data_IF_939459886036
#
_entry.id   IF_939459886036
#
_cell.length_a   1.000
_cell.length_b   1.000
_cell.length_c   1.000
_cell.angle_alpha   90.00
_cell.angle_beta   90.00
_cell.angle_gamma   90.00
#
_symmetry.space_group_name_H-M   'P 1'
#
loop_
_entity.id
_entity.type
_entity.pdbx_description
1 polymer ?
#
# COMPACT_ATOMS: atom_id res chain seq x y z
N UNK A 1 4.45 -0.20 -26.35
CA UNK A 1 5.96 0.46 -26.47
C UNK A 1 6.90 -0.67 -27.82
N UNK A 2 5.81 -1.26 -28.65
CA UNK A 2 6.52 -1.68 -30.23
C UNK A 2 6.98 -0.97 -30.91
N UNK A 3 8.08 -1.17 -31.22
CA UNK A 3 8.95 -0.39 -31.71
C UNK A 3 9.50 1.39 -31.72
N UNK A 4 9.13 1.35 -30.20
CA UNK A 4 9.41 2.86 -29.86
C UNK A 4 11.09 3.07 -29.38
N UNK A 5 11.48 3.43 -29.41
CA UNK A 5 13.12 4.14 -29.21
C UNK A 5 13.00 4.29 -28.18
N UNK A 6 14.02 3.91 -27.00
CA UNK A 6 14.28 3.55 -25.71
C UNK A 6 16.13 3.78 -25.33
N UNK A 7 15.75 5.37 -24.53
CA UNK A 7 17.22 5.35 -23.95
C UNK A 7 17.37 4.68 -22.54
N UNK A 8 17.96 3.98 -22.21
CA UNK A 8 18.25 3.12 -21.03
C UNK A 8 19.60 3.91 -19.92
N UNK A 9 19.57 4.11 -18.52
CA UNK A 9 20.34 4.31 -17.84
C UNK A 9 20.55 3.54 -17.01
N UNK A 10 21.74 2.88 -16.44
CA UNK A 10 21.78 2.46 -14.53
C UNK A 10 23.69 2.83 -14.52
N UNK A 11 23.78 2.59 -13.01
CA UNK A 11 24.38 2.57 -12.96
C UNK A 11 25.32 1.65 -12.55
N UNK A 12 26.97 1.90 -12.71
CA UNK A 12 27.71 0.57 -12.59
C UNK A 12 28.52 0.57 -11.04
N UNK A 13 28.90 -0.14 -10.84
CA UNK A 13 29.65 -0.60 -9.43
C UNK A 13 31.09 -0.11 -9.42
N UNK A 14 31.63 0.24 -10.24
CA UNK A 14 32.37 1.48 -10.38
C UNK A 14 32.50 2.95 -10.33
N UNK A 15 30.95 2.98 -10.48
CA UNK A 15 30.23 4.70 -9.54
C UNK A 15 29.90 5.42 -11.35
N UNK A 16 30.06 4.25 -12.36
CA UNK A 16 30.36 4.82 -13.77
C UNK A 16 28.96 4.85 -14.38
N UNK A 17 28.42 5.35 -15.10
CA UNK A 17 26.69 5.52 -16.05
C UNK A 17 27.01 4.59 -16.99
N UNK A 18 26.13 3.62 -17.36
CA UNK A 18 26.09 3.13 -18.88
C UNK A 18 24.53 4.23 -19.40
N UNK A 19 24.58 4.42 -20.76
CA UNK A 19 23.83 4.75 -21.50
C UNK A 19 23.71 4.04 -22.42
N UNK A 20 22.13 3.42 -22.52
CA UNK A 20 22.23 2.24 -23.77
C UNK A 20 21.21 2.19 -24.58
N UNK A 21 20.78 2.72 -25.64
CA UNK A 21 19.56 3.15 -26.87
C UNK A 21 19.51 1.73 -27.28
N UNK A 22 18.12 1.48 -27.41
CA UNK A 22 17.59 -0.12 -27.73
C UNK A 22 16.33 0.52 -28.24
N UNK A 23 15.56 -0.70 -29.02
CA UNK A 23 14.49 -0.90 -29.49
C UNK A 23 13.75 -2.19 -28.95
N UNK A 24 12.55 -3.09 -29.10
CA UNK A 24 11.99 -3.89 -29.21
C UNK A 24 10.85 -3.78 -30.12
N UNK A 25 10.89 -5.02 -31.34
CA UNK A 25 9.60 -5.30 -32.06
C UNK A 25 8.51 -5.89 -31.37
N UNK A 26 8.51 -6.20 -30.18
CA UNK A 26 7.66 -6.66 -29.30
C UNK A 26 7.49 -6.43 -27.72
N UNK A 27 6.77 -7.00 -27.20
CA UNK A 27 6.99 -7.11 -25.82
C UNK A 27 8.24 -8.35 -25.33
N UNK A 28 9.48 -8.23 -25.64
CA UNK A 28 10.79 -8.91 -25.21
C UNK A 28 11.61 -7.76 -24.50
N UNK A 29 12.98 -8.60 -24.51
CA UNK A 29 14.13 -7.71 -24.14
C UNK A 29 14.21 -6.60 -25.15
N UNK A 30 14.52 -5.47 -25.34
CA UNK A 30 14.71 -4.90 -26.21
C UNK A 30 16.33 -4.68 -26.28
N UNK A 31 16.78 -4.82 -28.14
CA UNK A 31 17.88 -5.23 -28.19
C UNK A 31 18.48 -3.62 -28.89
N UNK A 32 19.99 -3.79 -28.57
CA UNK A 32 20.80 -2.76 -28.58
C UNK A 32 20.47 -1.73 -30.25
N UNK A 33 20.31 -0.61 -30.80
CA UNK A 33 20.35 0.05 -31.72
C UNK A 33 21.43 0.49 -32.19
N UNK A 34 22.36 -0.09 -33.21
CA UNK A 34 24.03 0.45 -33.30
C UNK A 34 23.76 1.52 -34.03
N UNK A 35 22.72 2.34 -34.65
CA UNK A 35 22.70 3.47 -35.19
C UNK A 35 20.78 4.16 -35.03
N UNK A 36 20.65 4.67 -33.96
CA UNK A 36 19.57 5.55 -33.27
C UNK A 36 19.15 6.66 -34.16
N UNK A 37 18.05 7.00 -34.70
CA UNK A 37 17.73 8.04 -35.19
C UNK A 37 18.00 9.48 -34.88
N UNK A 38 18.34 9.19 -33.19
CA UNK A 38 18.50 10.53 -32.48
C UNK A 38 19.45 9.93 -31.48
N UNK A 39 20.56 10.24 -31.81
CA UNK A 39 21.88 9.58 -30.44
C UNK A 39 21.91 10.56 -29.55
N UNK A 40 21.21 9.77 -28.18
CA UNK A 40 21.55 10.33 -26.78
C UNK A 40 23.35 10.12 -26.26
N UNK A 41 23.56 11.19 -25.47
CA UNK A 41 24.84 11.69 -24.90
C UNK A 41 24.67 11.73 -23.52
N UNK A 42 25.21 10.87 -23.11
CA UNK A 42 25.39 11.39 -21.42
C UNK A 42 25.46 12.59 -21.11
N UNK A 43 25.41 13.21 -20.13
CA UNK A 43 25.79 14.29 -19.39
C UNK A 43 26.74 14.08 -17.57
N UNK A 44 27.38 13.35 -17.53
CA UNK A 44 28.48 13.17 -16.38
C UNK A 44 28.65 14.02 -15.73
N UNK A 45 28.81 15.40 -15.93
CA UNK A 45 28.84 16.36 -14.70
C UNK A 45 27.71 16.53 -13.73
N UNK A 46 26.12 16.58 -14.63
CA UNK A 46 24.74 16.99 -14.34
C UNK A 46 24.44 15.21 -13.86
N UNK A 47 25.01 14.35 -13.58
CA UNK A 47 24.37 13.11 -13.19
C UNK A 47 25.08 13.03 -12.18
N UNK A 48 23.96 11.76 -11.10
CA UNK A 48 24.58 11.33 -9.65
C UNK A 48 24.34 9.73 -9.62
N UNK A 49 25.03 8.93 -9.83
CA UNK A 49 25.32 7.38 -10.22
C UNK A 49 24.55 6.12 -8.50
N UNK A 50 25.26 7.19 -7.14
CA UNK A 50 24.98 6.45 -6.44
C UNK A 50 24.33 7.90 -4.88
N UNK A 51 23.96 6.94 -4.16
CA UNK A 51 23.24 7.65 -2.77
C UNK A 51 21.44 8.28 -2.95
N UNK A 52 21.27 8.56 -2.03
CA UNK A 52 20.08 9.23 -1.85
C UNK A 52 19.32 9.77 -3.27
N UNK A 53 19.55 10.34 -3.87
CA UNK A 53 19.40 11.51 -4.98
C UNK A 53 19.84 10.60 -5.83
N UNK A 54 19.47 10.17 -6.83
CA UNK A 54 20.66 8.91 -8.12
C UNK A 54 19.81 10.27 -8.91
N UNK A 55 20.44 10.43 -9.94
CA UNK A 55 20.19 11.69 -11.17
C UNK A 55 20.70 10.95 -12.26
N UNK A 56 20.10 10.66 -13.69
CA UNK A 56 21.03 11.10 -14.88
C UNK A 56 20.29 11.41 -15.84
N UNK A 57 20.99 12.32 -16.11
CA UNK A 57 21.17 13.20 -17.44
C UNK A 57 21.57 12.81 -18.89
N UNK A 58 20.92 13.43 -19.74
CA UNK A 58 21.31 12.88 -20.91
C UNK A 58 20.71 14.16 -21.64
N UNK A 59 21.40 14.29 -22.73
CA UNK A 59 20.85 14.93 -24.06
C UNK A 59 20.61 14.06 -25.31
N UNK A 60 19.45 14.78 -25.76
CA UNK A 60 18.90 14.06 -27.47
C UNK A 60 18.75 14.89 -28.41
N UNK A 61 18.72 15.31 -28.99
CA UNK A 61 18.81 15.75 -30.42
C UNK A 61 17.13 16.46 -30.91
N UNK A 62 16.86 17.51 -30.67
CA UNK A 62 15.33 17.71 -30.83
C UNK A 62 14.81 17.27 -32.34
N UNK A 63 13.20 16.69 -31.91
CA UNK A 63 12.66 16.50 -33.56
C UNK A 63 11.74 17.15 -33.91
N UNK A 64 11.87 18.30 -33.39
CA UNK A 64 10.72 19.59 -34.26
C UNK A 64 9.47 19.92 -33.51
N UNK A 65 9.05 18.27 -32.25
CA UNK A 65 7.66 18.45 -32.07
C UNK A 65 7.92 19.33 -30.87
N UNK A 66 6.77 20.24 -30.32
CA UNK A 66 7.01 21.09 -29.28
C UNK A 66 6.45 20.29 -28.15
N UNK A 67 5.27 19.50 -28.93
CA UNK A 67 5.15 18.27 -27.62
C UNK A 67 5.51 16.74 -27.20
N UNK A 68 5.79 16.06 -26.47
CA UNK A 68 6.81 14.58 -26.28
C UNK A 68 5.80 14.38 -25.88
N UNK A 69 5.43 13.04 -26.15
CA UNK A 69 5.22 11.75 -25.18
C UNK A 69 6.02 10.95 -25.00
N UNK A 70 6.06 10.66 -23.68
CA UNK A 70 7.42 10.01 -22.86
C UNK A 70 6.61 8.63 -22.53
N UNK A 71 6.99 7.72 -22.74
CA UNK A 71 6.98 6.54 -21.44
C UNK A 71 8.45 6.37 -20.99
N UNK A 72 7.68 6.43 -19.24
CA UNK A 72 9.55 5.90 -18.45
C UNK A 72 8.98 4.40 -18.33
N UNK A 73 10.02 3.88 -17.61
CA UNK A 73 10.27 2.85 -17.03
C UNK A 73 11.19 2.50 -16.11
N UNK A 74 11.23 1.96 -14.88
CA UNK A 74 12.24 1.89 -13.54
C UNK A 74 12.26 0.23 -13.29
N UNK A 75 13.49 -0.44 -13.26
CA UNK A 75 13.63 -1.65 -12.22
C UNK A 75 14.48 -1.43 -11.28
N UNK A 76 14.49 -1.70 -10.37
CA UNK A 76 14.94 -1.87 -8.87
C UNK A 76 16.36 -2.65 -9.06
N UNK A 77 16.36 -3.51 -10.08
CA UNK A 77 17.30 -4.64 -10.59
C UNK A 77 18.23 -3.92 -11.79
N UNK A 78 19.61 -3.40 -11.16
CA UNK A 78 20.15 -2.98 -12.12
C UNK A 78 21.08 -4.66 -12.80
N UNK A 79 21.48 -4.36 -14.16
CA UNK A 79 22.43 -5.45 -14.95
C UNK A 79 23.58 -5.26 -14.42
N UNK A 80 24.41 -6.57 -14.38
CA UNK A 80 25.30 -6.93 -14.16
C UNK A 80 26.89 -6.65 -14.33
N UNK A 81 26.19 -6.08 -15.69
CA UNK A 81 27.58 -5.54 -16.74
C UNK A 81 27.48 -3.85 -16.69
N UNK A 82 28.21 -3.08 -17.36
CA UNK A 82 28.76 -1.63 -17.99
C UNK A 82 28.46 -2.45 -19.34
N UNK A 83 28.17 -2.84 -20.48
CA UNK A 83 28.55 -3.23 -21.58
C UNK A 83 26.92 -2.66 -21.89
N UNK A 84 26.74 -2.03 -22.92
CA UNK A 84 25.58 -1.32 -23.51
C UNK A 84 24.52 -2.41 -23.98
N UNK A 85 25.29 -3.62 -24.35
CA UNK A 85 23.90 -4.88 -24.43
C UNK A 85 24.06 -6.26 -23.56
N UNK A 86 24.19 -5.14 -22.06
CA UNK A 86 24.14 -5.89 -20.83
C UNK A 86 23.01 -6.72 -20.90
N UNK A 87 22.64 -7.70 -20.16
CA UNK A 87 21.07 -8.35 -20.19
C UNK A 87 19.94 -7.50 -19.35
N UNK A 88 19.01 -7.00 -19.53
CA UNK A 88 18.25 -6.13 -18.93
C UNK A 88 16.70 -7.03 -17.81
N UNK A 89 16.46 -6.67 -16.93
CA UNK A 89 15.87 -7.04 -15.90
C UNK A 89 14.01 -6.58 -16.66
N UNK A 90 13.26 -7.09 -16.58
CA UNK A 90 12.04 -6.25 -16.76
C UNK A 90 11.67 -5.42 -15.74
N UNK A 91 11.36 -4.12 -16.04
CA UNK A 91 10.54 -3.09 -15.09
C UNK A 91 9.91 -3.25 -14.54
N UNK A 92 9.36 -3.00 -13.21
CA UNK A 92 8.48 -3.01 -11.93
C UNK A 92 7.75 -2.15 -12.53
N UNK A 93 8.21 -0.82 -12.93
CA UNK A 93 7.28 0.56 -12.65
C UNK A 93 7.17 1.12 -13.79
N UNK A 94 6.45 1.77 -14.30
CA UNK A 94 6.13 2.60 -15.72
C UNK A 94 5.14 3.57 -15.99
N UNK A 95 5.48 4.11 -16.32
CA UNK A 95 4.04 5.40 -16.79
C UNK A 95 4.43 6.08 -18.34
N UNK A 96 3.62 7.63 -18.45
CA UNK A 96 3.84 8.20 -19.36
C UNK A 96 4.04 9.67 -19.23
N UNK A 97 4.34 9.91 -19.70
CA UNK A 97 4.29 11.53 -19.25
C UNK A 97 4.68 12.35 -20.52
N UNK A 98 4.01 13.79 -20.93
CA UNK A 98 3.78 14.76 -21.99
C UNK A 98 4.54 15.72 -21.57
N UNK A 99 5.92 16.16 -22.42
CA UNK A 99 6.61 17.51 -21.88
C UNK A 99 6.14 18.56 -23.05
N UNK A 100 5.64 19.81 -22.57
CA UNK A 100 5.93 20.73 -23.10
C UNK A 100 6.83 21.66 -23.62
N UNK A 101 7.49 21.20 -24.80
CA UNK A 101 8.81 21.82 -25.25
C UNK A 101 9.08 23.65 -25.74
N UNK A 102 7.66 24.14 -25.10
CA UNK A 102 7.62 25.32 -25.67
C UNK A 102 8.07 26.22 -24.39
N UNK A 103 8.03 25.72 -23.27
CA UNK A 103 8.12 26.56 -21.62
C UNK A 103 9.75 26.00 -22.00
N UNK A 104 10.61 27.93 -21.67
CA UNK A 104 11.46 27.86 -21.49
C UNK A 104 12.09 27.39 -19.74
N UNK A 105 13.11 26.46 -20.09
CA UNK A 105 13.44 26.16 -18.54
C UNK A 105 14.24 27.78 -18.18
N UNK A 106 14.15 28.15 -17.48
CA UNK A 106 15.03 29.19 -17.21
C UNK A 106 16.85 28.91 -16.96
N UNK A 107 17.16 29.41 -17.52
CA UNK A 107 19.01 29.17 -17.33
C UNK A 107 18.94 29.96 -16.07
N UNK A 108 18.95 29.31 -14.84
CA UNK A 108 19.42 30.16 -13.49
C UNK A 108 20.36 29.02 -12.68
N UNK A 109 21.36 29.10 -12.56
CA UNK A 109 22.69 28.61 -11.69
C UNK A 109 22.18 29.67 -10.25
N UNK A 110 21.32 28.74 -9.49
CA UNK A 110 21.61 28.41 -8.13
C UNK A 110 20.11 28.10 -7.21
N UNK A 111 20.50 27.28 -6.07
CA UNK A 111 19.90 26.59 -5.00
C UNK A 111 19.14 27.88 -4.17
N UNK A 112 18.14 28.17 -4.66
CA UNK A 112 17.13 28.91 -4.38
C UNK A 112 15.91 28.05 -3.76
N UNK A 113 15.59 27.82 -2.53
CA UNK A 113 14.77 27.84 -2.19
C UNK A 113 13.06 28.60 -2.57
N UNK A 114 12.48 28.13 -3.66
CA UNK A 114 11.25 28.47 -4.24
C UNK A 114 10.31 27.75 -3.82
N UNK A 115 9.35 28.17 -3.29
CA UNK A 115 8.02 27.58 -2.62
C UNK A 115 7.03 27.88 -3.88
N UNK A 116 7.97 27.26 -4.65
CA UNK A 116 6.87 26.89 -5.47
C UNK A 116 6.28 25.62 -5.39
N UNK A 117 5.22 25.10 -4.88
CA UNK A 117 4.68 23.80 -4.92
C UNK A 117 4.21 23.19 -6.09
N UNK A 118 5.14 22.25 -6.47
CA UNK A 118 5.46 21.78 -7.38
C UNK A 118 4.17 21.08 -7.80
N UNK A 119 3.55 21.61 -9.35
CA UNK A 119 2.27 20.69 -9.97
C UNK A 119 2.49 19.82 -9.94
N UNK A 120 1.83 18.86 -8.47
CA UNK A 120 2.04 17.19 -8.50
C UNK A 120 1.29 16.64 -9.23
N UNK A 121 1.78 16.21 -10.42
CA UNK A 121 1.66 14.90 -11.02
C UNK A 121 0.14 14.60 -10.68
N UNK A 122 -0.77 14.22 -11.82
CA UNK A 122 -2.21 14.18 -11.03
C UNK A 122 -1.83 12.81 -11.15
N UNK A 123 -2.77 11.55 -9.69
CA UNK A 123 -2.78 10.66 -9.96
C UNK A 123 -3.24 9.67 -10.84
N UNK A 124 -3.11 9.31 -11.61
CA UNK A 124 -3.83 8.05 -12.54
C UNK A 124 -5.04 7.46 -12.46
N UNK A 125 -5.56 7.21 -13.06
CA UNK A 125 -7.41 6.33 -12.69
C UNK A 125 -7.07 5.18 -11.96
N UNK A 126 -5.89 4.58 -11.92
CA UNK A 126 -5.62 3.14 -11.41
C UNK A 126 -4.88 3.66 -10.16
N UNK A 127 -4.01 4.70 -9.83
CA UNK A 127 -3.39 5.27 -8.90
C UNK A 127 -4.96 5.44 -8.00
N UNK A 128 -5.80 6.48 -8.38
CA UNK A 128 -7.16 6.67 -7.60
C UNK A 128 -7.79 5.17 -6.84
N UNK A 129 -7.70 4.06 -7.93
CA UNK A 129 -8.17 2.86 -6.86
C UNK A 129 -7.28 2.81 -6.33
N UNK A 130 -5.66 2.32 -6.15
CA UNK A 130 -5.06 1.98 -5.31
C UNK A 130 -5.37 2.73 -3.74
N UNK A 131 -5.04 4.35 -4.41
CA UNK A 131 -5.50 4.93 -3.11
C UNK A 131 -7.07 4.51 -2.34
N UNK A 132 -7.79 4.78 -3.04
CA UNK A 132 -9.27 4.52 -2.54
C UNK A 132 -9.08 3.11 -1.41
N UNK A 133 -8.85 1.79 -2.29
CA UNK A 133 -8.51 0.57 -1.54
C UNK A 133 -7.52 1.23 -0.22
N UNK A 134 -6.50 1.84 -0.67
CA UNK A 134 -5.83 2.35 1.14
C UNK A 134 -6.46 2.62 2.37
N UNK A 135 -7.33 3.68 1.41
CA UNK A 135 -8.02 4.79 2.52
C UNK A 135 -9.27 3.90 2.98
N UNK A 136 -10.49 2.94 2.55
CA UNK A 136 -10.96 2.58 2.48
C UNK A 136 -10.59 1.19 3.73
N UNK A 137 -10.05 0.64 3.32
CA UNK A 137 -8.93 -0.91 3.86
C UNK A 137 -8.65 -0.22 5.45
N UNK A 138 -7.80 0.69 5.35
CA UNK A 138 -7.22 1.13 6.36
C UNK A 138 -8.39 2.27 7.59
N UNK A 139 -8.89 2.58 6.79
CA UNK A 139 -10.75 3.03 7.72
C UNK A 139 -11.51 1.75 8.28
N UNK A 140 -11.32 0.58 6.99
CA UNK A 140 -12.11 -0.50 8.03
C UNK A 140 -11.80 -1.22 9.18
N UNK A 141 -10.16 -1.60 8.50
CA UNK A 141 -9.94 -2.44 9.84
C UNK A 141 -8.84 -1.53 10.94
N UNK A 142 -7.94 -0.48 10.78
CA UNK A 142 -7.41 0.32 12.06
C UNK A 142 -8.86 1.35 13.05
N UNK A 143 -10.14 1.36 12.69
CA UNK A 143 -10.92 2.56 13.19
C UNK A 143 -12.32 1.69 13.11
N UNK A 144 -12.70 1.07 12.19
CA UNK A 144 -14.18 0.45 12.40
C UNK A 144 -14.05 -1.01 13.27
N UNK A 145 -13.21 -1.76 12.93
CA UNK A 145 -13.54 -2.72 13.72
C UNK A 145 -12.64 -2.76 14.98
N UNK A 146 -11.56 -2.27 15.17
CA UNK A 146 -11.02 -1.90 16.37
C UNK A 146 -12.18 -1.00 17.40
N UNK A 147 -12.99 0.49 17.31
CA UNK A 147 -14.30 0.78 17.98
C UNK A 147 -14.96 -0.21 17.83
N UNK A 148 -15.71 -1.37 17.16
CA UNK A 148 -16.41 -2.53 17.70
C UNK A 148 -16.19 -3.55 18.52
N UNK A 149 -14.26 -3.79 18.34
CA UNK A 149 -14.02 -4.36 19.54
C UNK A 149 -13.51 -3.79 21.10
N UNK A 150 -13.92 -2.66 20.86
CA UNK A 150 -13.58 -1.57 22.34
C UNK A 150 -15.29 -1.40 22.32
N UNK A 151 -15.85 -1.58 22.29
CA UNK A 151 -17.64 -1.43 22.45
C UNK A 151 -18.18 -2.34 23.82
N UNK A 152 -17.48 -3.91 23.38
CA UNK A 152 -18.10 -4.84 24.22
C UNK A 152 -17.25 -4.55 25.61
N UNK A 153 -15.79 -4.05 25.39
CA UNK A 153 -14.78 -4.13 26.34
C UNK A 153 -15.36 -2.80 27.40
N UNK A 154 -15.74 -1.78 26.68
CA UNK A 154 -15.88 -0.82 27.56
C UNK A 154 -17.72 -0.29 27.95
N UNK A 155 -18.08 -0.35 27.23
CA UNK A 155 -19.98 -0.34 27.07
C UNK A 155 -20.93 -2.02 27.48
N UNK A 156 -20.17 -3.21 27.89
CA UNK A 156 -20.98 -4.55 28.37
C UNK A 156 -21.30 -4.06 30.05
N UNK A 157 -21.15 -3.43 30.85
CA UNK A 157 -21.11 -3.03 32.17
C UNK A 157 -22.07 -1.98 32.30
N UNK A 158 -22.09 -0.93 31.21
CA UNK A 158 -22.59 0.18 31.79
C UNK A 158 -24.39 0.05 30.53
N UNK A 159 -24.61 -0.67 29.84
CA UNK A 159 -25.36 -0.05 28.29
C UNK A 159 -26.10 -1.64 27.73
N UNK A 160 -27.31 -1.81 28.05
CA UNK A 160 -28.00 -2.72 27.82
C UNK A 160 -28.18 -3.17 25.97
N UNK A 161 -27.92 -1.73 25.10
CA UNK A 161 -27.39 -2.18 24.02
C UNK A 161 -26.14 -2.47 23.26
N UNK A 162 -25.02 -2.46 24.04
CA UNK A 162 -24.11 -2.80 23.76
C UNK A 162 -23.60 -3.59 22.63
N UNK A 163 -24.12 -4.83 22.62
CA UNK A 163 -24.01 -5.91 21.93
C UNK A 163 -24.74 -5.49 20.13
N UNK A 164 -25.84 -4.85 20.06
CA UNK A 164 -26.59 -4.37 18.76
C UNK A 164 -25.35 -3.62 18.14
N UNK A 165 -24.45 -2.18 18.72
CA UNK A 165 -23.81 -1.69 18.48
C UNK A 165 -22.72 -2.37 18.06
N UNK A 166 -21.91 -3.29 18.93
CA UNK A 166 -21.09 -4.40 18.78
C UNK A 166 -21.19 -4.80 16.93
N UNK A 167 -22.05 -5.61 17.00
CA UNK A 167 -22.54 -6.78 15.51
C UNK A 167 -23.01 -5.59 14.35
N UNK A 168 -23.65 -4.31 14.78
CA UNK A 168 -23.53 -3.33 13.52
C UNK A 168 -22.51 -3.24 13.10
N UNK A 169 -21.81 -2.44 13.78
CA UNK A 169 -20.20 -1.83 13.24
C UNK A 169 -19.34 -3.10 12.97
N UNK A 170 -19.11 -4.07 13.52
CA UNK A 170 -18.45 -5.06 13.26
C UNK A 170 -18.81 -6.07 11.55
N UNK A 171 -20.16 -6.09 11.41
CA UNK A 171 -20.82 -6.99 10.73
C UNK A 171 -21.02 -5.97 9.38
N UNK A 172 -21.58 -5.28 9.85
CA UNK A 172 -22.41 -4.09 8.88
C UNK A 172 -21.59 -3.22 8.12
N UNK A 173 -20.87 -2.26 9.16
CA UNK A 173 -19.59 -1.19 8.64
C UNK A 173 -18.74 -2.07 8.20
N UNK A 174 -17.81 -2.18 8.99
CA UNK A 174 -16.54 -3.64 9.21
C UNK A 174 -17.06 -4.18 7.65
N UNK A 175 -17.87 -4.88 7.65
CA UNK A 175 -17.80 -6.15 6.02
C UNK A 175 -17.90 -5.14 5.13
N UNK A 176 -18.38 -4.34 5.17
CA UNK A 176 -18.54 -3.27 3.72
C UNK A 176 -17.35 -2.48 3.22
N UNK A 177 -16.70 -2.02 4.51
CA UNK A 177 -15.32 -1.66 4.14
C UNK A 177 -14.00 -2.48 3.92
N UNK A 178 -14.31 -3.64 4.73
CA UNK A 178 -13.27 -5.07 4.54
C UNK A 178 -13.65 -5.17 2.92
N UNK A 179 -15.03 -5.66 2.36
CA UNK A 179 -15.16 -6.23 1.07
C UNK A 179 -14.94 -5.42 -0.11
N UNK A 180 -15.54 -4.02 0.51
CA UNK A 180 -15.05 -2.92 -0.94
C UNK A 180 -13.43 -2.56 -1.05
N UNK A 181 -12.78 -2.87 0.23
CA UNK A 181 -11.47 -2.49 -0.15
C UNK A 181 -11.10 -3.81 -0.69
N UNK A 182 -10.90 -4.65 -0.09
CA UNK A 182 -10.73 -5.87 -1.19
C UNK A 182 -10.61 -5.98 -2.71
N UNK A 183 -11.82 -5.45 -2.95
CA UNK A 183 -12.60 -5.41 -4.43
C UNK A 183 -11.38 -4.64 -5.17
N UNK A 184 -11.20 -3.05 -4.20
CA UNK A 184 -10.32 -1.87 -4.90
C UNK A 184 -8.88 -2.66 -5.14
N UNK A 185 -8.54 -3.30 -4.44
CA UNK A 185 -7.08 -3.38 -4.00
C UNK A 185 -7.11 -4.96 -5.35
N UNK A 186 -8.59 -5.72 -5.75
CA UNK A 186 -7.78 -6.71 -6.98
C UNK A 186 -8.12 -5.91 -8.31
N UNK A 187 -8.99 -4.98 -8.38
CA UNK A 187 -9.00 -4.07 -9.64
C UNK A 187 -8.06 -3.25 -9.72
N UNK A 188 -7.06 -2.28 -8.44
CA UNK A 188 -6.23 -2.15 -8.64
C UNK A 188 -5.25 -3.10 -9.58
N UNK A 189 -4.74 -4.07 -9.06
CA UNK A 189 -3.74 -5.19 -9.39
C UNK A 189 -4.17 -5.57 -11.03
N UNK A 190 -5.68 -6.02 -11.23
CA UNK A 190 -5.88 -6.17 -12.63
C UNK A 190 -5.57 -4.89 -13.91
N UNK A 191 -6.03 -3.94 -13.51
CA UNK A 191 -5.76 -2.53 -14.02
C UNK A 191 -4.97 -2.65 -14.75
N UNK A 192 -3.65 -2.98 -13.21
CA UNK A 192 -2.09 -2.26 -13.74
C UNK A 192 -0.85 -3.78 -14.87
N UNK A 193 -2.34 -4.55 -14.81
CA UNK A 193 -1.32 -6.03 -15.40
C UNK A 193 -0.65 -6.90 -14.61
N UNK A 194 -1.18 -6.82 -13.13
CA UNK A 194 0.06 -7.03 -12.18
C UNK A 194 -0.17 -8.41 -11.85
N UNK A 195 0.17 -9.27 -11.46
CA UNK A 195 0.07 -10.99 -10.83
C UNK A 195 -0.29 -10.42 -9.33
N UNK A 196 -1.27 -11.34 -9.34
CA UNK A 196 -2.33 -11.25 -7.87
C UNK A 196 -1.20 -12.61 -6.78
N UNK A 197 -1.31 -12.21 -6.02
CA UNK A 197 -0.80 -12.82 -4.53
C UNK A 197 0.59 -13.45 -4.68
N UNK A 198 1.31 -12.45 -5.51
CA UNK A 198 2.80 -12.78 -5.23
C UNK A 198 3.76 -11.54 -4.73
N UNK A 199 2.77 -10.79 -3.56
CA UNK A 199 3.38 -10.04 -2.88
C UNK A 199 3.09 -10.87 -1.62
N UNK A 200 3.86 -10.40 -0.06
CA UNK A 200 3.23 -10.40 0.96
C UNK A 200 1.78 -9.58 1.49
N UNK A 201 2.03 -8.57 1.40
CA UNK A 201 0.87 -7.02 1.03
C UNK A 201 -0.33 -7.78 0.81
N UNK A 202 -0.32 -8.32 -0.81
CA UNK A 202 -1.67 -9.28 -1.24
C UNK A 202 -2.00 -10.75 -0.38
N UNK A 203 -1.19 -11.42 0.04
CA UNK A 203 -1.04 -12.58 0.40
C UNK A 203 -1.42 -12.50 1.59
N UNK A 204 -1.33 -11.60 2.55
CA UNK A 204 -2.17 -11.31 3.77
C UNK A 204 -3.42 -10.58 3.80
N UNK A 205 -3.46 -9.46 2.98
CA UNK A 205 -4.74 -9.36 2.11
C UNK A 205 -6.18 -10.20 2.18
N UNK A 206 -5.57 -11.20 1.33
CA UNK A 206 -6.44 -12.00 1.22
C UNK A 206 -6.62 -13.10 2.63
N UNK A 207 -5.58 -13.10 3.50
CA UNK A 207 -6.00 -13.79 4.30
C UNK A 207 -6.28 -12.85 5.62
N UNK A 208 -6.58 -11.71 5.80
CA UNK A 208 -7.03 -10.90 6.76
C UNK A 208 -8.96 -11.07 6.11
N UNK A 209 -9.17 -11.35 4.76
CA UNK A 209 -10.11 -11.37 4.37
C UNK A 209 -11.11 -12.95 5.05
N UNK A 210 -10.03 -13.94 4.84
CA UNK A 210 -10.71 -15.29 5.31
C UNK A 210 -11.23 -15.27 6.88
N UNK A 211 -9.64 -14.84 7.80
CA UNK A 211 -9.63 -14.13 9.44
C UNK A 211 -11.06 -13.78 9.44
N UNK A 212 -11.32 -12.81 8.87
CA UNK A 212 -12.42 -11.86 9.18
C UNK A 212 -13.89 -12.46 8.71
N UNK A 213 -13.71 -12.98 7.78
CA UNK A 213 -15.01 -13.75 7.70
C UNK A 213 -14.91 -15.14 8.78
N UNK A 214 -14.13 -15.69 8.97
CA UNK A 214 -13.99 -16.60 10.44
C UNK A 214 -14.52 -16.00 11.34
N UNK A 215 -14.02 -14.94 12.02
CA UNK A 215 -14.36 -14.07 12.79
C UNK A 215 -15.37 -13.91 13.24
N UNK A 216 -16.22 -13.30 12.45
CA UNK A 216 -17.74 -12.96 12.00
C UNK A 216 -18.55 -14.32 12.34
N UNK A 217 -18.24 -15.49 11.84
CA UNK A 217 -19.29 -16.91 11.78
C UNK A 217 -18.77 -17.33 12.99
N UNK A 218 -17.55 -17.32 13.87
CA UNK A 218 -17.56 -17.70 15.24
C UNK A 218 -18.58 -16.47 15.65
N UNK A 219 -18.77 -15.35 15.37
CA UNK A 219 -19.29 -13.93 16.69
C UNK A 219 -20.87 -14.65 16.67
N UNK A 220 -21.63 -14.85 15.31
CA UNK A 220 -22.46 -15.19 14.87
C UNK A 220 -22.71 -16.60 15.16
N UNK A 221 -22.34 -17.65 15.77
CA UNK A 221 -22.03 -18.78 16.22
C UNK A 221 -22.22 -18.57 17.74
N UNK A 222 -21.67 -17.97 18.59
CA UNK A 222 -21.77 -17.49 19.85
C UNK A 222 -23.06 -17.02 20.40
N UNK A 223 -23.24 -16.16 19.62
CA UNK A 223 -25.08 -15.63 19.92
C UNK A 223 -25.71 -16.61 19.85
N UNK A 224 -26.20 -16.80 18.23
CA UNK A 224 -27.35 -18.09 18.00
C UNK A 224 -27.17 -19.38 18.74
N UNK A 225 -25.73 -20.17 19.08
CA UNK A 225 -25.78 -21.04 19.82
C UNK A 225 -25.41 -21.16 21.24
N UNK A 226 -26.55 -21.36 21.94
CA UNK A 226 -26.44 -21.04 23.47
C UNK A 226 -26.69 -21.98 23.89
N UNK A 227 -26.18 -23.11 24.36
CA UNK A 227 -26.19 -24.24 25.57
C UNK A 227 -26.59 -24.16 26.76
N UNK A 228 -28.01 -24.67 27.24
CA UNK A 228 -28.54 -24.57 28.61
C UNK A 228 -27.48 -24.94 29.62
N UNK A 229 -27.41 -24.31 30.53
CA UNK A 229 -26.73 -25.44 31.52
C UNK A 229 -25.32 -24.89 31.75
N UNK A 230 -24.60 -24.21 31.26
CA UNK A 230 -23.36 -23.70 31.68
C UNK A 230 -22.92 -22.81 32.80
N UNK A 231 -22.21 -24.03 33.36
CA UNK A 231 -21.25 -23.25 34.83
C UNK A 231 -20.31 -21.91 34.59
N UNK A 232 -19.71 -21.63 33.46
CA UNK A 232 -18.98 -20.86 32.85
C UNK A 232 -19.06 -20.00 31.72
N UNK A 233 -18.19 -19.26 31.18
CA UNK A 233 -17.99 -18.51 29.81
C UNK A 233 -17.13 -19.84 28.59
N UNK A 234 -18.51 -19.78 28.19
CA UNK A 234 -17.58 -20.74 27.20
C UNK A 234 -16.34 -20.24 26.19
N UNK A 235 -15.20 -21.68 26.06
CA UNK A 235 -14.04 -21.41 25.29
C UNK A 235 -14.36 -20.37 24.38
N UNK A 236 -15.02 -20.74 23.74
CA UNK A 236 -15.52 -19.78 22.16
C UNK A 236 -15.72 -18.18 22.32
N UNK A 237 -15.76 -18.21 23.45
CA UNK A 237 -15.56 -16.61 23.64
C UNK A 237 -14.19 -16.17 23.59
N UNK A 238 -13.10 -16.69 24.78
CA UNK A 238 -12.21 -16.13 24.66
C UNK A 238 -11.01 -16.41 23.11
N UNK A 239 -11.66 -17.50 22.18
CA UNK A 239 -10.73 -17.48 21.00
C UNK A 239 -11.82 -16.28 20.16
N UNK A 240 -12.48 -16.23 19.86
CA UNK A 240 -13.28 -14.71 19.41
C UNK A 240 -12.83 -13.49 19.94
N UNK A 241 -12.28 -13.51 21.67
CA UNK A 241 -11.61 -12.03 21.60
C UNK A 241 -10.21 -12.33 21.26
N UNK A 242 -9.38 -13.57 21.11
CA UNK A 242 -8.05 -13.62 20.91
C UNK A 242 -7.92 -13.35 19.31
N UNK A 243 -8.63 -13.95 18.65
CA UNK A 243 -9.10 -14.02 17.03
C UNK A 243 -9.11 -12.23 16.71
N UNK A 244 -10.14 -11.97 17.16
CA UNK A 244 -10.01 -10.26 17.00
C UNK A 244 -8.88 -9.57 16.91
N UNK A 245 -8.04 -9.18 18.57
CA UNK A 245 -6.83 -8.73 18.64
C UNK A 245 -5.83 -9.37 17.75
N UNK A 246 -5.92 -10.58 17.25
CA UNK A 246 -4.37 -11.32 16.12
C UNK A 246 -4.74 -10.15 14.90
N UNK A 247 -6.05 -10.57 14.84
CA UNK A 247 -6.58 -9.68 13.29
C UNK A 247 -6.04 -8.18 13.49
N UNK A 248 -6.60 -7.80 14.13
CA UNK A 248 -6.04 -6.00 14.15
C UNK A 248 -4.79 -5.37 14.50
N UNK A 249 -3.55 -6.93 15.27
CA UNK A 249 -2.14 -7.03 14.78
C UNK A 249 -2.01 -7.06 13.90
N UNK A 250 -2.63 -8.38 12.81
CA UNK A 250 -1.73 -8.12 11.08
C UNK A 250 -2.33 -7.13 10.73
N UNK A 251 -3.74 -6.50 10.84
CA UNK A 251 -3.98 -5.34 10.03
C UNK A 251 -3.06 -4.38 10.15
N UNK A 252 -2.46 -3.85 11.36
CA UNK A 252 -1.43 -2.92 11.93
C UNK A 252 -0.22 -3.51 10.72
N UNK A 253 0.30 -4.71 10.64
CA UNK A 253 1.18 -4.70 9.78
C UNK A 253 0.49 -4.59 8.33
N UNK A 254 -0.41 -5.23 7.87
CA UNK A 254 -1.18 -5.03 6.67
C UNK A 254 -0.54 -3.53 6.10
N UNK A 255 -1.18 -3.05 6.89
CA UNK A 255 -1.16 -1.33 6.18
C UNK A 255 0.53 -0.85 6.16
N UNK A 256 1.17 -1.22 7.00
CA UNK A 256 2.82 -1.21 6.95
C UNK A 256 3.06 -1.36 5.51
N UNK A 257 2.77 -2.73 5.41
CA UNK A 257 4.16 -3.08 3.94
C UNK A 257 2.67 -2.52 3.14
N UNK A 258 1.97 -1.68 2.95
CA UNK A 258 0.88 -1.34 1.69
C UNK A 258 1.42 0.17 1.68
N UNK A 259 1.54 1.04 2.69
CA UNK A 259 2.09 1.93 2.51
C UNK A 259 3.60 2.19 2.26
N UNK A 260 4.52 1.51 2.31
CA UNK A 260 6.04 0.85 2.65
C UNK A 260 6.17 0.30 1.32
N UNK A 261 5.72 -0.87 0.66
CA UNK A 261 5.97 -1.54 -0.16
C UNK A 261 4.96 -1.41 -1.49
N UNK A 262 4.12 -1.53 -1.48
CA UNK A 262 3.20 -1.72 -2.98
C UNK A 262 3.16 -0.38 -2.87
N UNK A 263 2.70 0.96 -1.98
CA UNK A 263 2.22 1.85 -2.92
C UNK A 263 3.44 2.85 -3.25
N UNK A 264 4.61 2.54 -2.99
CA UNK A 264 5.76 2.72 -4.13
C UNK A 264 5.88 2.24 -4.82
N UNK A 265 6.21 0.66 -4.92
CA UNK A 265 6.22 -0.12 -6.61
C UNK A 265 5.07 0.11 -7.46
N UNK A 266 3.79 0.47 -6.61
CA UNK A 266 2.68 0.32 -7.32
C UNK A 266 2.29 1.81 -8.50
N UNK A 267 3.34 2.68 -7.86
CA UNK A 267 2.79 4.42 -7.77
C UNK A 267 3.99 4.96 -8.50
N UNK A 268 5.43 4.49 -7.79
CA UNK A 268 6.37 5.26 -8.11
C UNK A 268 6.82 6.66 -7.37
N UNK A 269 5.82 6.34 -6.29
CA UNK A 269 5.56 7.97 -5.26
C UNK A 269 5.67 7.27 -3.87
N UNK A 270 6.55 8.00 -3.01
CA UNK A 270 6.78 7.72 -2.06
C UNK A 270 5.43 7.83 -1.03
N UNK A 271 5.16 7.37 0.14
CA UNK A 271 3.81 7.87 0.84
C UNK A 271 4.23 8.54 2.16
N UNK A 272 3.52 9.72 2.15
CA UNK A 272 3.45 11.24 2.69
C UNK A 272 3.66 10.77 4.28
N UNK A 273 5.11 11.76 4.80
CA UNK A 273 5.33 11.29 5.98
C UNK A 273 5.12 11.02 7.06
N UNK A 274 3.44 11.88 7.34
CA UNK A 274 2.47 12.06 8.18
C UNK A 274 1.53 10.48 8.56
N UNK A 275 1.96 9.39 7.30
CA UNK A 275 1.32 8.09 7.44
C UNK A 275 1.83 7.42 8.08
N UNK A 276 3.15 7.56 8.02
CA UNK A 276 4.29 6.60 9.20
C UNK A 276 3.71 7.04 10.68
N UNK A 277 3.64 8.57 10.99
CA UNK A 277 3.86 9.17 12.03
C UNK A 277 2.69 8.28 12.89
N UNK A 278 1.05 8.97 11.97
CA UNK A 278 -0.46 8.38 12.40
C UNK A 278 0.00 6.87 12.86
N UNK A 279 0.70 5.95 11.37
CA UNK A 279 0.80 4.13 11.69
C UNK A 279 1.35 4.04 13.60
N UNK A 280 2.65 4.77 13.69
CA UNK A 280 3.06 4.90 15.19
C UNK A 280 2.34 4.78 16.21
N UNK A 281 1.52 6.00 15.78
CA UNK A 281 0.33 6.62 17.12
C UNK A 281 -0.84 5.68 17.02
N UNK A 282 -1.22 4.77 16.02
CA UNK A 282 -1.99 3.95 16.02
C UNK A 282 -1.38 2.25 16.63
N UNK A 283 -0.40 1.78 16.11
CA UNK A 283 0.20 0.84 16.94
C UNK A 283 0.79 0.91 18.61
N UNK A 284 0.53 2.21 18.95
CA UNK A 284 0.37 1.83 20.54
C UNK A 284 -0.80 2.27 21.26
N UNK A 285 -1.61 3.18 20.68
CA UNK A 285 -2.89 3.49 21.08
C UNK A 285 -3.73 2.65 21.26
N UNK A 286 -3.93 1.39 20.28
CA UNK A 286 -4.61 0.26 19.72
C UNK A 286 -4.76 -0.46 21.40
N UNK A 287 -3.74 -1.19 21.43
CA UNK A 287 -3.13 -2.05 22.41
C UNK A 287 -3.83 -1.12 23.82
N UNK A 288 -3.07 -0.24 23.79
CA UNK A 288 -3.80 1.20 25.57
C UNK A 288 -4.99 1.08 25.71
N UNK A 289 -5.79 1.37 24.55
CA UNK A 289 -6.67 1.51 24.65
C UNK A 289 -7.69 0.19 24.97
N UNK A 290 -7.36 -0.74 24.51
CA UNK A 290 -7.93 -2.35 24.86
C UNK A 290 -7.54 -2.43 26.44
N UNK A 291 -6.17 -2.36 26.85
CA UNK A 291 -5.54 -3.02 27.76
C UNK A 291 -6.28 -1.86 28.94
N UNK A 292 -6.61 -0.76 29.12
CA UNK A 292 -7.58 0.23 29.93
C UNK A 292 -8.63 -0.46 29.87
N UNK A 293 -9.29 -0.85 28.98
CA UNK A 293 -10.84 -1.32 29.08
C UNK A 293 -10.76 -2.09 29.91
N UNK A 294 -9.13 -3.34 29.77
CA UNK A 294 -9.24 -4.66 30.58
C UNK A 294 -9.46 -4.32 32.64
N UNK A 295 -9.11 -2.80 32.54
CA UNK A 295 -9.35 -2.79 34.37
C UNK A 295 -11.31 -2.97 34.57
N UNK A 296 -12.08 -2.56 33.46
CA UNK A 296 -13.32 -3.14 33.59
C UNK A 296 -13.88 -4.52 34.01
N UNK A 297 -12.84 -5.35 33.80
CA UNK A 297 -13.42 -6.89 34.08
C UNK A 297 -13.51 -7.45 35.30
N UNK A 298 -12.80 -7.01 36.68
CA UNK A 298 -13.55 -6.86 38.01
C UNK A 298 -14.89 -6.52 38.12
N UNK A 299 -15.81 -5.72 37.62
CA UNK A 299 -16.96 -5.44 37.46
C UNK A 299 -17.70 -6.64 36.88
N UNK A 300 -17.17 -6.17 35.59
CA UNK A 300 -18.08 -7.26 34.29
C UNK A 300 -18.27 -9.06 35.42
N UNK A 301 -17.37 -9.20 35.59
CA UNK A 301 -17.07 -11.17 36.73
C UNK A 301 -18.34 -10.64 37.59
N UNK A 302 -18.02 -9.62 38.53
CA UNK A 302 -18.92 -9.30 39.82
C UNK A 302 -20.80 -9.08 39.25
N UNK A 303 -21.01 -8.59 38.15
CA UNK A 303 -21.97 -8.67 37.34
C UNK A 303 -22.57 -10.13 37.06
N UNK A 304 -21.15 -10.97 36.18
CA UNK A 304 -22.27 -11.76 35.46
C UNK A 304 -21.88 -13.25 36.91
N UNK A 305 -21.59 -12.95 37.93
CA UNK A 305 -21.75 -13.56 39.24
C UNK A 305 -23.13 -13.62 40.06
N UNK A 306 -23.25 -12.16 39.90
CA UNK A 306 -24.49 -11.93 40.42
C UNK A 306 -25.90 -12.45 39.51
N UNK A 307 -25.78 -12.21 38.15
CA UNK A 307 -26.71 -12.89 37.07
C UNK A 307 -26.97 -14.41 37.09
N UNK A 308 -26.48 -14.95 37.85
CA UNK A 308 -26.49 -16.72 38.23
C UNK A 308 -26.86 -17.04 39.45
N UNK A 309 -26.55 -16.16 40.21
CA UNK A 309 -26.87 -16.99 41.90
C UNK A 309 -28.27 -16.59 41.80
N UNK A 310 -28.98 -15.15 41.34
CA UNK A 310 -30.47 -14.74 40.90
C UNK A 310 -31.52 -15.87 40.07
N UNK A 311 -30.65 -16.90 39.39
CA UNK A 311 -31.46 -18.10 39.16
C UNK A 311 -31.27 -19.17 39.80
#
# INVERSE_FOLDING_TARGET
MVRSPMVILWANSDGSITLSQRQAARQVEPDVVAAPPRVATLQNSLSVASGNNQRYVFDIPANGDTQQSLIWAFSPVQPSSSDVDARLVQHTSQGTITLDLTRTTGGGTNGGSSDDAGESVPLTGNQKTLLAHAVVATVGFLVILPIGALIPRYLRTFASGWFKFHWIIQFILGGLAVVIGVILGIVGVANSGGTHVNSTHKRLGIALLVLYIVQVSLGAFIHFVKPKNRPGRPPQNYLHAVLGIAIIALALWQVRTGYRQEWPESTGRPAANGVNIVWHVWVVLLPVAYGAGLALLPRQWRQERKARQGH
#
